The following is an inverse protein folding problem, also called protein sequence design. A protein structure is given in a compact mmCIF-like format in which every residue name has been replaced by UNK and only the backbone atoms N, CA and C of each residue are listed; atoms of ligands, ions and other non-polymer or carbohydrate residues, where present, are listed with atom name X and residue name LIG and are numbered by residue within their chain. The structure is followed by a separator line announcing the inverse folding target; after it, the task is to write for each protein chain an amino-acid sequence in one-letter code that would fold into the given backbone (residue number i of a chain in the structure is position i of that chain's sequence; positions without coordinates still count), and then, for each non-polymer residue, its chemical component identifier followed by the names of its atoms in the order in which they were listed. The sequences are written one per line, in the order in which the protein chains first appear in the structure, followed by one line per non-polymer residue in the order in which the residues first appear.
data_IF_665390181448
#
_entry.id   IF_665390181448
#
_cell.length_a   1.000
_cell.length_b   1.000
_cell.length_c   1.000
_cell.angle_alpha   90.00
_cell.angle_beta   90.00
_cell.angle_gamma   90.00
#
_symmetry.space_group_name_H-M   'P 1'
#
loop_
_entity.id
_entity.type
_entity.pdbx_description
1 polymer ?
#
# COMPACT_ATOMS: atom_id res chain seq x y z
N UNK A 1 -46.33 14.42 -4.46
CA UNK A 1 -45.85 13.14 -3.40
C UNK A 1 -43.95 13.14 -4.02
N UNK A 2 -43.19 13.76 -2.91
CA UNK A 2 -42.07 13.07 -2.65
C UNK A 2 -41.55 13.68 -3.99
N UNK A 3 -40.80 15.09 -4.37
CA UNK A 3 -39.39 15.64 -5.01
C UNK A 3 -38.31 15.08 -3.99
N UNK A 4 -37.80 13.60 -3.79
CA UNK A 4 -36.72 13.39 -3.08
C UNK A 4 -35.58 14.27 -4.28
N UNK A 5 -35.43 15.37 -3.63
CA UNK A 5 -33.71 16.24 -4.26
C UNK A 5 -33.06 15.05 -3.23
N UNK A 6 -32.19 14.30 -4.18
CA UNK A 6 -30.85 13.38 -3.90
C UNK A 6 -30.13 14.49 -3.36
N UNK A 7 -29.94 14.56 -2.16
CA UNK A 7 -29.14 15.66 -1.69
C UNK A 7 -27.37 15.08 -2.11
N UNK A 8 -26.94 15.19 -2.89
CA UNK A 8 -25.45 14.92 -3.25
C UNK A 8 -24.50 15.31 -2.18
N UNK A 9 -24.39 14.19 -1.44
CA UNK A 9 -22.88 14.57 -0.19
C UNK A 9 -21.55 15.44 -1.00
N UNK A 10 -21.19 15.94 -0.28
CA UNK A 10 -20.20 16.71 -0.99
C UNK A 10 -18.99 15.70 -1.43
N UNK A 11 -18.55 15.64 -2.29
CA UNK A 11 -17.52 14.61 -3.28
C UNK A 11 -16.49 15.18 -2.66
N UNK A 12 -16.01 14.24 -1.07
CA UNK A 12 -14.71 13.60 -0.63
C UNK A 12 -13.86 13.88 -2.20
N UNK A 13 -12.94 14.71 -1.96
CA UNK A 13 -12.02 15.10 -2.97
C UNK A 13 -10.69 13.83 -2.27
N UNK A 14 -10.45 12.49 -2.70
CA UNK A 14 -9.80 10.97 -2.40
C UNK A 14 -8.21 11.60 -2.93
N UNK A 15 -7.84 12.32 -4.04
CA UNK A 15 -6.55 12.91 -4.52
C UNK A 15 -5.85 13.29 -3.29
N UNK A 16 -6.98 14.79 -2.62
CA UNK A 16 -6.42 15.62 -1.55
C UNK A 16 -6.36 14.80 -0.81
N UNK A 17 -7.21 14.14 -0.41
CA UNK A 17 -7.22 12.79 1.01
C UNK A 17 -5.61 12.18 0.40
N UNK A 18 -5.86 11.75 -0.27
CA UNK A 18 -4.51 10.22 -0.25
C UNK A 18 -3.28 10.92 -0.34
N UNK A 19 -3.00 11.89 -0.69
CA UNK A 19 -1.66 12.75 -0.54
C UNK A 19 -0.91 13.19 0.52
N UNK A 20 0.31 12.86 0.76
CA UNK A 20 0.99 12.71 2.26
C UNK A 20 1.75 11.80 2.69
N UNK A 21 2.29 11.12 4.04
CA UNK A 21 2.71 9.76 4.39
C UNK A 21 1.73 9.24 5.35
N UNK A 22 1.36 8.16 5.13
CA UNK A 22 0.70 6.96 5.99
C UNK A 22 1.24 5.80 6.63
N UNK A 23 1.10 5.79 8.00
CA UNK A 23 1.92 4.69 8.54
C UNK A 23 0.70 3.39 8.14
N UNK A 24 1.30 1.97 7.47
CA UNK A 24 0.92 1.21 7.40
C UNK A 24 1.28 -0.01 8.59
N UNK A 25 -0.05 -0.76 8.39
CA UNK A 25 1.03 -2.57 8.86
C UNK A 25 -0.05 -3.58 7.96
N UNK A 26 0.34 -4.54 7.17
CA UNK A 26 -0.24 -5.41 6.32
C UNK A 26 0.27 -6.72 6.96
N UNK A 27 -1.02 -7.56 6.33
CA UNK A 27 -1.15 -8.96 6.42
C UNK A 27 -0.33 -9.53 4.71
N UNK A 28 0.46 -10.38 4.63
CA UNK A 28 1.12 -10.99 3.40
C UNK A 28 0.55 -12.25 3.21
N UNK A 29 0.06 -12.52 1.99
CA UNK A 29 -0.32 -13.83 2.19
C UNK A 29 0.20 -14.25 0.63
N UNK A 30 1.13 -15.73 0.13
CA UNK A 30 1.48 -16.27 -0.88
C UNK A 30 0.31 -17.24 -0.90
N UNK A 31 -0.64 -17.46 -2.08
CA UNK A 31 -1.80 -18.53 -2.21
C UNK A 31 -1.39 -19.78 -3.22
N UNK A 32 0.18 -19.78 -3.52
CA UNK A 32 0.99 -20.52 -4.68
C UNK A 32 1.60 -21.55 -2.91
N UNK A 33 2.06 -21.20 -2.42
CA UNK A 33 3.07 -21.81 -0.86
C UNK A 33 2.25 -21.96 -0.07
N UNK A 34 0.87 -21.08 0.07
CA UNK A 34 0.58 -20.99 1.90
C UNK A 34 1.28 -20.16 2.52
N UNK A 35 1.79 -19.91 1.97
CA UNK A 35 2.98 -18.89 3.18
C UNK A 35 2.43 -17.67 3.36
N UNK A 36 2.57 -17.08 5.06
CA UNK A 36 2.18 -15.60 5.61
C UNK A 36 3.18 -14.85 6.05
N UNK A 37 2.87 -13.46 5.65
CA UNK A 37 4.22 -12.40 6.21
C UNK A 37 3.26 -10.91 6.86
N UNK A 38 4.28 -10.30 7.06
CA UNK A 38 4.04 -9.08 7.37
C UNK A 38 4.46 -8.08 6.74
N UNK A 39 4.42 -6.67 6.43
CA UNK A 39 4.96 -6.03 6.28
C UNK A 39 4.67 -4.43 6.90
N UNK A 40 5.41 -3.67 7.76
CA UNK A 40 5.43 -2.87 8.48
C UNK A 40 5.90 -1.31 7.95
N UNK A 41 5.35 -0.60 7.82
CA UNK A 41 6.35 1.01 7.12
C UNK A 41 5.72 2.20 6.64
N UNK A 42 6.34 3.29 5.76
CA UNK A 42 5.60 4.21 5.84
C UNK A 42 5.57 4.33 3.73
N UNK A 43 4.00 4.81 4.36
CA UNK A 43 3.35 4.66 2.43
C UNK A 43 3.09 6.26 2.16
N UNK A 44 3.84 6.49 0.88
CA UNK A 44 3.82 8.21 0.64
C UNK A 44 3.53 8.57 -0.72
N UNK A 45 2.17 8.98 -0.92
CA UNK A 45 1.64 9.49 -1.61
C UNK A 45 2.04 10.85 -2.84
N UNK A 46 2.41 11.15 -3.72
CA UNK A 46 2.50 12.51 -4.46
C UNK A 46 2.16 12.86 -5.65
N UNK A 47 1.94 13.81 -5.79
CA UNK A 47 1.54 14.22 -7.46
C UNK A 47 2.26 14.14 -8.26
N UNK A 48 2.04 13.75 -9.26
CA UNK A 48 2.51 13.47 -10.53
C UNK A 48 2.07 14.40 -11.66
N UNK A 49 3.28 14.82 -12.63
CA UNK A 49 2.68 16.37 -13.09
C UNK A 49 1.49 16.05 -14.24
N UNK A 50 0.99 14.58 -14.57
CA UNK A 50 -0.19 14.28 -15.42
C UNK A 50 -1.06 14.30 -14.46
N UNK A 51 -0.87 14.76 -13.09
CA UNK A 51 -2.03 14.37 -12.48
C UNK A 51 -2.42 13.14 -11.67
N UNK A 52 -1.35 12.10 -12.07
CA UNK A 52 -2.04 10.85 -11.35
C UNK A 52 -0.97 11.43 -9.60
N UNK A 53 -1.07 9.76 -9.34
CA UNK A 53 -0.66 10.06 -7.94
C UNK A 53 0.83 8.17 -8.16
N UNK A 54 1.96 9.76 -7.34
CA UNK A 54 3.18 8.13 -7.36
C UNK A 54 3.26 7.97 -5.91
N UNK A 55 3.56 6.38 -5.88
CA UNK A 55 3.47 5.72 -4.43
C UNK A 55 4.87 5.50 -4.43
N UNK A 56 5.20 5.83 -3.03
CA UNK A 56 6.60 5.23 -2.62
C UNK A 56 6.47 4.40 -1.29
N UNK A 57 6.81 3.08 -1.29
CA UNK A 57 6.96 2.46 0.05
C UNK A 57 8.11 2.05 0.77
N UNK A 58 8.35 2.49 1.55
CA UNK A 58 9.55 2.36 2.76
C UNK A 58 9.21 1.35 4.01
N UNK A 59 9.83 0.48 4.22
CA UNK A 59 9.59 -0.31 5.18
C UNK A 59 10.07 -1.55 5.66
N UNK A 60 10.07 -2.40 6.51
CA UNK A 60 10.16 -3.62 6.68
C UNK A 60 9.38 -5.02 6.37
N UNK A 61 9.72 -5.98 5.94
CA UNK A 61 9.12 -7.30 5.94
C UNK A 61 9.34 -8.50 6.43
N UNK A 62 8.66 -9.07 7.55
CA UNK A 62 8.52 -9.99 7.78
C UNK A 62 8.11 -11.56 7.03
N UNK A 63 9.20 -11.99 7.02
CA UNK A 63 8.23 -13.70 6.10
C UNK A 63 9.39 -14.66 6.73
N UNK A 64 8.79 -16.05 6.50
CA UNK A 64 9.53 -17.10 7.56
C UNK A 64 10.85 -16.90 6.88
N UNK A 65 11.06 -16.82 5.73
CA UNK A 65 12.75 -17.52 5.46
C UNK A 65 13.29 -16.24 5.25
N UNK A 66 12.63 -14.86 5.85
CA UNK A 66 13.74 -13.85 5.67
C UNK A 66 13.05 -12.23 6.11
N UNK A 67 13.99 -11.83 7.18
CA UNK A 67 13.35 -10.28 7.85
C UNK A 67 14.45 -9.16 7.49
N UNK A 68 13.74 -8.17 6.12
CA UNK A 68 14.86 -7.14 6.04
C UNK A 68 13.56 -6.30 5.27
N UNK A 69 14.52 -5.12 4.72
CA UNK A 69 13.77 -4.16 3.86
C UNK A 69 13.56 -4.63 3.14
N UNK A 70 12.32 -4.70 2.16
CA UNK A 70 11.95 -5.13 0.95
C UNK A 70 12.56 -4.92 -0.61
N UNK A 71 13.90 -5.36 -1.23
CA UNK A 71 14.92 -4.86 -2.01
C UNK A 71 13.81 -4.80 -3.23
N UNK A 72 14.24 -3.18 -4.08
CA UNK A 72 13.50 -2.85 -4.95
C UNK A 72 14.46 -3.22 -6.45
N UNK A 73 15.19 -4.34 -6.55
CA UNK A 73 15.75 -4.39 -7.34
C UNK A 73 17.17 -5.74 -7.15
N UNK A 74 16.92 -7.46 -7.39
CA UNK A 74 18.14 -7.58 -7.39
C UNK A 74 17.74 -8.95 -8.88
N UNK A 75 18.49 -9.33 -9.35
CA UNK A 75 18.75 -10.18 -10.43
C UNK A 75 19.28 -11.47 -10.33
N UNK A 76 18.62 -12.74 -10.73
CA UNK A 76 19.09 -13.87 -10.41
C UNK A 76 20.03 -14.50 -9.75
N UNK A 77 20.26 -15.21 -8.80
CA UNK A 77 20.82 -15.72 -8.12
C UNK A 77 20.79 -16.33 -6.79
N UNK A 78 19.90 -16.04 -5.25
CA UNK A 78 20.12 -16.36 -4.56
C UNK A 78 18.36 -15.87 -4.38
N UNK A 79 18.00 -16.71 -3.06
CA UNK A 79 16.26 -17.03 -3.07
C UNK A 79 15.48 -16.09 -3.30
N UNK A 80 14.47 -16.44 -4.22
CA UNK A 80 13.51 -15.71 -4.87
C UNK A 80 13.26 -14.47 -3.91
N UNK A 81 13.41 -13.20 -5.10
CA UNK A 81 12.20 -11.94 -4.52
C UNK A 81 10.96 -12.41 -4.35
N UNK A 82 10.31 -11.21 -2.99
CA UNK A 82 8.94 -11.43 -3.24
C UNK A 82 8.65 -11.21 -4.21
N UNK A 83 7.39 -12.55 -4.59
CA UNK A 83 6.76 -12.01 -6.42
C UNK A 83 6.15 -11.13 -6.49
N UNK A 84 6.24 -10.26 -7.68
CA UNK A 84 4.87 -9.69 -8.14
C UNK A 84 3.55 -9.29 -8.35
N UNK A 85 2.67 -10.53 -7.67
CA UNK A 85 1.35 -11.10 -7.29
C UNK A 85 0.83 -11.18 -6.58
N UNK A 86 2.13 -10.97 -5.06
CA UNK A 86 1.54 -10.25 -3.74
C UNK A 86 0.24 -9.51 -3.79
N UNK A 87 -1.04 -9.77 -3.32
CA UNK A 87 -2.09 -9.23 -3.02
C UNK A 87 -2.10 -8.65 -1.19
N UNK A 88 -2.35 -7.35 -1.73
CA UNK A 88 -2.01 -6.21 -0.35
C UNK A 88 -2.99 -5.89 -0.09
N UNK A 89 -4.00 -6.20 1.00
CA UNK A 89 -5.11 -5.91 1.90
C UNK A 89 -4.83 -4.30 2.86
N UNK A 90 -4.71 -3.41 2.48
CA UNK A 90 -4.71 -1.68 3.22
C UNK A 90 -5.85 -1.95 4.23
N UNK A 91 -5.52 -1.43 5.44
CA UNK A 91 -5.84 -0.27 6.52
C UNK A 91 -4.76 -0.02 7.07
N UNK A 92 -4.82 2.02 6.59
CA UNK A 92 -4.07 2.64 6.71
C UNK A 92 -4.15 3.57 7.82
N UNK A 93 -3.53 3.96 9.00
CA UNK A 93 -4.01 5.04 9.44
C UNK A 93 -2.95 6.77 9.26
N UNK A 94 -3.55 7.53 9.09
CA UNK A 94 -3.10 8.92 8.67
C UNK A 94 -1.94 8.99 9.85
N UNK A 95 -0.66 9.21 9.13
CA UNK A 95 0.52 10.24 10.17
C UNK A 95 0.42 11.39 10.20
N UNK A 96 -0.11 12.30 10.76
CA UNK A 96 -0.14 13.36 11.29
C UNK A 96 1.26 14.22 11.86
N UNK A 97 2.40 13.90 11.28
CA UNK A 97 3.79 14.84 12.36
C UNK A 97 3.51 16.31 12.02
#
# INVERSE_FOLDING_TARGET
MKDQLRESSPTQDLRAYLLGSWTVERSLWDRAGGTRGTFAGVVRYSETPDGGLFLREDGTMTWPTHTGPPSANTSCGLPTPPKPWMSTSLMGNRSTA
#
